data_IF_417462956951
#
_entry.id   IF_417462956951
#
_cell.length_a   1.000
_cell.length_b   1.000
_cell.length_c   1.000
_cell.angle_alpha   90.00
_cell.angle_beta   90.00
_cell.angle_gamma   90.00
#
_symmetry.space_group_name_H-M   'P 1'
#
loop_
_entity.id
_entity.type
_entity.pdbx_description
1 polymer ?
#
# COMPACT_ATOMS: atom_id res chain seq x y z
N UNK A 1 10.18 -1.74 20.64
CA UNK A 1 9.44 -1.70 19.29
C UNK A 1 7.71 -1.81 19.93
N UNK A 2 7.07 -0.79 19.25
CA UNK A 2 6.17 -0.47 19.73
C UNK A 2 4.62 -1.17 19.24
N UNK A 3 3.76 -1.57 20.00
CA UNK A 3 2.67 -2.02 19.90
C UNK A 3 1.61 -2.43 18.40
N UNK A 4 1.98 -3.99 17.94
CA UNK A 4 0.79 -4.77 17.35
C UNK A 4 -0.44 -4.52 18.19
N UNK A 5 -1.45 -3.38 18.39
CA UNK A 5 -2.68 -3.39 18.91
C UNK A 5 -3.65 -3.74 17.55
N UNK A 6 -4.28 -4.62 17.69
CA UNK A 6 -5.05 -5.35 16.76
C UNK A 6 -4.61 -6.23 15.83
N UNK A 7 -4.29 -7.37 15.89
CA UNK A 7 -3.46 -8.53 15.17
C UNK A 7 -4.61 -8.81 14.06
N UNK A 8 -5.26 -8.02 12.66
CA UNK A 8 -6.15 -8.23 11.73
C UNK A 8 -6.06 -7.33 10.75
N UNK A 9 -5.11 -5.99 10.83
CA UNK A 9 -4.66 -5.34 9.48
C UNK A 9 -3.01 -4.56 10.25
N UNK A 10 -2.23 -5.14 9.11
CA UNK A 10 -1.01 -4.31 9.24
C UNK A 10 -1.25 -3.07 8.39
N UNK A 11 -1.90 -1.75 9.13
CA UNK A 11 -1.37 -0.43 8.36
C UNK A 11 -0.12 -0.17 8.71
N UNK A 12 0.43 0.76 7.27
CA UNK A 12 1.52 1.08 7.32
C UNK A 12 1.19 2.72 6.94
N UNK A 13 2.06 3.64 7.39
CA UNK A 13 2.43 5.06 6.93
C UNK A 13 2.74 5.28 5.11
N UNK A 14 1.56 6.24 4.24
CA UNK A 14 1.44 6.09 3.46
C UNK A 14 3.10 6.68 2.91
N UNK A 15 4.21 7.56 3.67
CA UNK A 15 5.03 7.74 3.42
C UNK A 15 6.18 6.29 3.87
N UNK A 16 5.60 5.49 4.13
CA UNK A 16 6.48 4.46 4.68
C UNK A 16 5.94 3.64 2.81
N UNK A 17 4.94 3.73 2.78
CA UNK A 17 4.38 2.76 1.58
C UNK A 17 5.42 3.00 0.42
N UNK A 18 5.34 4.37 0.32
CA UNK A 18 5.80 5.06 -1.19
C UNK A 18 7.19 4.55 -1.00
N UNK A 19 7.93 4.76 0.24
CA UNK A 19 9.68 3.94 0.35
C UNK A 19 9.91 2.86 -0.20
N UNK A 20 8.81 1.79 0.09
CA UNK A 20 8.63 0.58 -0.83
C UNK A 20 8.30 0.17 -1.95
N UNK A 21 8.08 1.20 -2.85
CA UNK A 21 7.45 1.39 -3.90
C UNK A 21 8.45 0.68 -5.06
N UNK A 22 9.68 1.24 -4.89
CA UNK A 22 10.93 0.78 -5.99
C UNK A 22 11.15 -0.87 -6.04
N UNK A 23 11.74 -1.06 -4.93
CA UNK A 23 11.91 -2.60 -4.53
C UNK A 23 10.63 -3.20 -4.88
N UNK A 24 9.35 -2.92 -4.36
CA UNK A 24 7.91 -3.65 -4.81
C UNK A 24 7.99 -3.63 -6.71
N UNK A 25 8.26 -2.83 -7.24
CA UNK A 25 8.50 -2.85 -8.35
C UNK A 25 9.54 -3.60 -9.27
N UNK A 26 10.48 -3.16 -8.59
CA UNK A 26 11.59 -3.84 -9.22
C UNK A 26 11.22 -5.71 -9.06
N UNK A 27 10.98 -5.81 -7.77
CA UNK A 27 10.81 -7.20 -7.70
C UNK A 27 10.08 -8.17 -8.43
N UNK A 28 9.01 -7.31 -8.71
CA UNK A 28 7.96 -8.02 -9.25
C UNK A 28 7.74 -7.74 -11.09
N UNK A 29 9.17 -6.98 -11.41
CA UNK A 29 9.19 -6.71 -12.52
C UNK A 29 8.17 -5.44 -13.17
N UNK A 30 7.36 -4.76 -12.25
CA UNK A 30 6.55 -3.76 -13.02
C UNK A 30 6.83 -2.10 -12.56
N UNK A 31 6.39 -1.84 -13.40
CA UNK A 31 6.33 -0.33 -13.89
C UNK A 31 6.54 0.41 -12.40
N UNK A 32 7.20 0.94 -11.63
CA UNK A 32 7.35 1.99 -10.57
C UNK A 32 6.05 2.70 -10.51
N UNK A 33 5.81 3.12 -11.44
CA UNK A 33 4.39 4.28 -11.14
C UNK A 33 3.15 3.30 -10.96
N UNK A 34 3.16 2.38 -11.53
CA UNK A 34 2.13 1.59 -11.71
C UNK A 34 1.94 0.58 -9.77
N UNK A 35 3.09 0.81 -9.22
CA UNK A 35 2.93 -0.06 -7.88
C UNK A 35 2.90 1.71 -7.13
N UNK A 36 3.17 2.83 -7.95
CA UNK A 36 2.75 4.06 -6.85
C UNK A 36 1.52 4.21 -6.58
N UNK A 37 0.86 4.07 -7.99
CA UNK A 37 -0.63 4.24 -8.52
C UNK A 37 -1.33 3.23 -7.20
N UNK A 38 -1.07 2.39 -7.21
CA UNK A 38 -1.88 1.11 -6.19
C UNK A 38 -2.02 1.19 -4.75
N UNK A 39 -0.52 1.78 -4.40
CA UNK A 39 -0.34 2.63 -3.24
C UNK A 39 -1.08 3.65 -2.65
N UNK A 40 -1.50 5.13 -3.82
CA UNK A 40 -2.33 5.76 -3.69
C UNK A 40 -3.91 5.07 -3.65
N UNK A 41 -4.57 4.35 -4.75
CA UNK A 41 -5.44 3.90 -4.61
C UNK A 41 -5.84 3.41 -3.56
N UNK A 42 -5.33 2.55 -2.67
CA UNK A 42 -5.47 1.52 -1.24
C UNK A 42 -4.93 2.56 0.11
N UNK A 43 -4.48 3.93 -0.41
CA UNK A 43 -4.32 4.66 0.93
C UNK A 43 -5.45 5.72 1.24
N UNK A 44 -6.19 5.03 2.80
CA UNK A 44 -7.27 5.28 3.55
C UNK A 44 -7.23 6.81 3.76
N UNK A 45 -8.16 7.95 3.95
CA UNK A 45 -7.94 8.68 4.62
C UNK A 45 -7.69 10.16 3.76
N UNK A 46 -7.26 10.16 2.31
CA UNK A 46 -6.84 11.20 1.36
C UNK A 46 -8.28 11.41 0.67
N UNK A 47 -9.58 10.99 0.99
CA UNK A 47 -11.10 11.33 0.94
C UNK A 47 -11.59 12.72 1.80
N UNK A 48 -11.75 14.09 1.22
CA UNK A 48 -12.58 14.76 2.22
C UNK A 48 -13.73 14.54 3.02
N UNK A 49 -13.63 14.60 4.26
CA UNK A 49 -14.44 13.97 5.17
C UNK A 49 -13.75 12.56 6.61
N UNK A 50 -12.78 12.44 5.66
CA UNK A 50 -12.08 11.16 6.83
C UNK A 50 -11.36 11.86 8.42
N UNK A 51 -11.62 11.42 9.84
CA UNK A 51 -11.17 11.87 10.70
C UNK A 51 -9.93 10.62 11.00
N UNK A 52 -8.69 10.85 10.54
CA UNK A 52 -7.80 9.92 11.12
C UNK A 52 -6.22 10.45 10.24
N UNK A 53 -5.87 9.95 10.43
CA UNK A 53 -4.11 10.19 9.94
C UNK A 53 -4.53 8.90 8.78
N UNK A 54 -3.84 9.20 7.67
CA UNK A 54 -3.86 8.61 6.04
C UNK A 54 -3.13 7.63 6.38
N UNK A 55 -3.60 6.27 6.14
CA UNK A 55 -3.08 4.53 6.34
C UNK A 55 -3.18 3.80 4.93
N UNK A 56 -2.27 3.17 4.81
CA UNK A 56 -1.91 2.19 3.94
C UNK A 56 -2.29 0.56 4.15
N UNK A 57 -3.15 -0.41 4.15
CA UNK A 57 -3.46 -1.42 4.41
C UNK A 57 -2.74 -2.49 3.22
N UNK A 58 -1.67 -3.20 4.43
CA UNK A 58 -0.54 -3.99 2.99
C UNK A 58 -1.49 -5.39 2.83
N UNK A 59 -1.91 -5.47 3.20
CA UNK A 59 -2.85 -7.09 2.87
C UNK A 59 -3.70 -6.99 1.63
N UNK A 60 -4.48 -5.57 1.27
CA UNK A 60 -5.04 -4.51 0.17
C UNK A 60 -4.32 -4.60 -0.67
N UNK A 61 -3.34 -3.96 -0.71
CA UNK A 61 -2.27 -3.70 -1.59
C UNK A 61 -1.15 -5.32 -2.21
N UNK A 62 -1.23 -5.90 -1.55
CA UNK A 62 -0.73 -7.57 -1.75
C UNK A 62 -1.86 -8.31 -2.53
N UNK A 63 -2.82 -7.80 -2.05
CA UNK A 63 -4.52 -8.63 -3.12
C UNK A 63 -4.18 -7.65 -4.64
N UNK A 64 -3.49 -6.35 -4.49
CA UNK A 64 -4.31 -5.84 -5.99
C UNK A 64 -2.66 -5.62 -6.57
N UNK A 65 -1.68 -5.70 -5.98
CA UNK A 65 -0.41 -6.15 -6.65
C UNK A 65 -0.28 -8.27 -6.99
N UNK A 66 -1.33 -8.93 -6.53
CA UNK A 66 -1.35 -10.45 -7.49
C UNK A 66 -1.91 -9.82 -8.48
N UNK A 67 -3.35 -9.14 -8.37
CA UNK A 67 -4.21 -9.01 -9.59
C UNK A 67 -3.01 -8.69 -11.19
N UNK A 68 -2.27 -7.49 -10.76
CA UNK A 68 -1.16 -6.58 -11.35
C UNK A 68 -0.48 -7.81 -12.44
N UNK A 69 -0.10 -8.50 -11.54
CA UNK A 69 0.88 -9.51 -11.93
C UNK A 69 0.19 -11.19 -12.67
N UNK A 70 -1.04 -10.95 -12.38
CA UNK A 70 -2.22 -12.77 -12.98
C UNK A 70 -2.55 -11.60 -14.49
N UNK A 71 -2.16 -10.27 -15.13
CA UNK A 71 -2.82 -9.99 -15.94
C UNK A 71 -1.52 -9.38 -16.70
N UNK A 72 -0.47 -10.33 -16.63
CA UNK A 72 0.63 -9.83 -17.56
C UNK A 72 1.37 -11.16 -18.06
#
# INVERSE_FOLDING_TARGET
>A
MTSAGSGLDPDISPRYARLQVHRVAERNGLPVERVERLVEEHTRGRTPGFIGEPRVSVLELGIGLGALLETS
#
